data_IF_671091394006
#
_entry.id   IF_671091394006
#
_cell.length_a   1.000
_cell.length_b   1.000
_cell.length_c   1.000
_cell.angle_alpha   90.00
_cell.angle_beta   90.00
_cell.angle_gamma   90.00
#
_symmetry.space_group_name_H-M   'P 1'
#
loop_
_entity.id
_entity.type
_entity.pdbx_description
1 polymer ?
#
# COMPACT_ATOMS: atom_id res chain seq x y z
N UNK A 1 -24.04 -15.74 18.53
CA UNK A 1 -22.62 -14.65 18.02
C UNK A 1 -22.24 -16.16 16.98
N UNK A 2 -21.45 -15.29 15.67
CA UNK A 2 -21.02 -16.38 14.44
C UNK A 2 -19.26 -16.63 14.88
N UNK A 3 -18.83 -17.82 14.61
CA UNK A 3 -17.52 -17.94 15.25
C UNK A 3 -16.60 -17.16 14.76
N UNK A 4 -16.49 -16.79 13.19
CA UNK A 4 -16.03 -15.52 12.90
C UNK A 4 -16.15 -14.03 14.06
N UNK A 5 -16.76 -13.84 14.24
CA UNK A 5 -16.92 -12.45 15.53
C UNK A 5 -16.48 -13.16 16.70
N UNK A 6 -16.35 -13.95 16.97
CA UNK A 6 -15.64 -14.76 18.20
C UNK A 6 -13.91 -14.67 18.14
N UNK A 7 -13.55 -15.20 16.57
CA UNK A 7 -12.63 -15.04 16.30
C UNK A 7 -11.77 -13.68 16.02
N UNK A 8 -11.89 -12.80 15.50
CA UNK A 8 -11.94 -11.66 15.59
C UNK A 8 -12.00 -10.78 16.89
N UNK A 9 -12.54 -11.06 17.70
CA UNK A 9 -13.01 -10.33 19.31
C UNK A 9 -11.86 -10.90 19.58
N UNK A 10 -11.44 -12.11 19.96
CA UNK A 10 -10.34 -12.58 20.56
C UNK A 10 -8.85 -12.21 20.01
N UNK A 11 -8.76 -12.04 18.87
CA UNK A 11 -7.42 -11.35 18.44
C UNK A 11 -7.39 -10.02 18.61
N UNK A 12 -8.71 -9.33 18.70
CA UNK A 12 -8.61 -7.78 19.29
C UNK A 12 -8.35 -7.90 21.00
N UNK A 13 -8.29 -8.74 21.48
CA UNK A 13 -8.26 -8.68 23.20
C UNK A 13 -6.97 -9.15 23.22
N UNK A 14 -6.60 -9.96 22.00
CA UNK A 14 -5.22 -10.51 22.33
C UNK A 14 -3.89 -9.43 22.29
N UNK A 15 -4.66 -8.47 20.87
CA UNK A 15 -3.44 -7.35 20.88
C UNK A 15 -3.80 -6.41 22.17
N UNK A 16 -5.22 -5.95 22.46
CA UNK A 16 -5.36 -5.79 23.74
C UNK A 16 -4.61 -5.68 24.91
N UNK A 17 -4.46 -7.02 24.84
CA UNK A 17 -3.65 -7.26 26.66
C UNK A 17 -2.22 -6.99 26.30
N UNK A 18 -1.36 -6.97 24.90
CA UNK A 18 -0.17 -6.79 24.69
C UNK A 18 0.22 -5.29 24.63
N UNK A 19 -0.90 -4.62 24.97
CA UNK A 19 -0.64 -3.29 25.05
C UNK A 19 -0.83 -2.53 26.02
N UNK A 20 0.23 -1.61 26.74
CA UNK A 20 -0.23 -0.65 28.08
C UNK A 20 -1.69 0.42 27.89
N UNK A 21 -2.14 0.94 28.78
CA UNK A 21 -3.20 1.42 28.51
C UNK A 21 -3.13 2.65 28.19
N UNK A 22 -1.22 3.21 28.53
CA UNK A 22 -0.57 4.78 28.49
C UNK A 22 -0.67 4.92 26.43
N UNK A 23 -0.56 4.13 25.86
CA UNK A 23 -0.08 4.77 24.90
C UNK A 23 -0.28 3.92 23.47
N UNK A 24 -2.08 2.95 23.68
CA UNK A 24 -2.84 2.53 22.27
C UNK A 24 -3.99 1.92 22.85
N UNK A 25 -4.01 1.59 23.89
CA UNK A 25 -5.44 0.73 24.56
C UNK A 25 -6.90 1.06 24.26
N UNK A 26 -6.76 2.57 23.99
CA UNK A 26 -8.30 3.96 23.99
C UNK A 26 -8.53 3.33 22.03
N UNK A 27 -6.90 3.24 21.14
CA UNK A 27 -7.92 3.17 20.20
C UNK A 27 -8.27 1.51 19.96
N UNK A 28 -7.58 0.42 20.21
CA UNK A 28 -8.05 -1.08 20.00
C UNK A 28 -9.69 -1.15 21.24
N UNK A 29 -9.75 -0.31 22.17
CA UNK A 29 -10.93 -0.89 22.78
C UNK A 29 -12.33 0.55 22.26
N UNK A 30 -11.84 1.25 21.31
CA UNK A 30 -12.87 1.71 20.49
C UNK A 30 -13.47 0.97 19.31
N UNK A 31 -12.21 -0.55 18.51
CA UNK A 31 -12.24 -1.21 17.90
C UNK A 31 -13.25 -2.23 18.35
N UNK A 32 -12.61 -2.59 19.26
CA UNK A 32 -14.01 -3.85 20.17
C UNK A 32 -15.45 -3.47 20.08
N UNK A 33 -15.50 -1.63 20.79
CA UNK A 33 -16.85 -1.38 20.61
C UNK A 33 -17.81 -1.53 19.67
N UNK A 34 -16.92 -1.23 18.26
CA UNK A 34 -17.38 -0.95 16.79
C UNK A 34 -17.93 -2.42 16.63
N UNK A 35 -16.92 -3.53 16.84
CA UNK A 35 -17.12 -4.49 16.32
C UNK A 35 -18.53 -4.86 16.81
N UNK A 36 -18.70 -4.73 18.31
CA UNK A 36 -19.75 -5.06 18.93
C UNK A 36 -21.20 -4.57 18.53
N UNK A 37 -21.33 -2.66 17.83
CA UNK A 37 -21.54 -2.42 17.05
C UNK A 37 -22.50 -2.98 16.09
N UNK A 38 -21.51 -3.35 15.03
CA UNK A 38 -21.42 -4.09 14.09
C UNK A 38 -22.18 -5.54 14.30
N UNK A 39 -21.95 -6.70 15.16
CA UNK A 39 -22.58 -7.58 15.59
C UNK A 39 -24.20 -7.11 16.02
N UNK A 40 -24.55 -6.22 16.18
CA UNK A 40 -25.52 -5.85 17.12
C UNK A 40 -27.05 -5.21 15.83
N UNK A 41 -26.37 -5.05 14.52
CA UNK A 41 -27.09 -4.45 13.51
C UNK A 41 -27.34 -2.91 13.36
N UNK A 42 -26.04 -2.29 14.51
CA UNK A 42 -26.27 -1.05 14.96
C UNK A 42 -25.22 -0.46 13.67
N UNK A 43 -25.47 -0.19 12.60
CA UNK A 43 -25.19 0.48 11.53
C UNK A 43 -24.76 1.77 11.83
N UNK A 44 -23.76 2.40 12.53
CA UNK A 44 -23.40 3.61 13.41
C UNK A 44 -23.34 4.19 12.04
N UNK A 45 -23.99 5.46 12.38
CA UNK A 45 -24.37 6.44 11.73
C UNK A 45 -22.47 7.23 11.80
N UNK A 46 -21.29 6.48 11.47
CA UNK A 46 -20.49 7.12 11.96
C UNK A 46 -19.64 7.79 11.10
N UNK A 47 -19.48 9.31 11.84
CA UNK A 47 -19.68 11.08 11.26
C UNK A 47 -17.89 10.83 10.41
N UNK A 48 -17.03 10.38 11.15
CA UNK A 48 -15.57 10.02 10.39
C UNK A 48 -15.23 9.07 9.70
N UNK A 49 -14.95 9.49 8.44
CA UNK A 49 -14.96 8.89 6.99
C UNK A 49 -13.64 7.46 7.79
N UNK A 50 -12.86 7.87 8.39
CA UNK A 50 -11.64 6.60 9.05
C UNK A 50 -12.50 5.78 9.72
N UNK A 51 -13.11 6.21 10.36
CA UNK A 51 -14.21 4.76 11.04
C UNK A 51 -15.25 4.41 10.28
N UNK A 52 -15.17 5.07 9.30
CA UNK A 52 -16.53 3.98 8.08
C UNK A 52 -15.32 2.89 8.11
N UNK A 53 -14.35 3.60 7.05
CA UNK A 53 -13.64 2.34 6.36
C UNK A 53 -12.63 1.41 7.47
N UNK A 54 -12.30 1.68 8.46
CA UNK A 54 -12.62 0.39 9.18
C UNK A 54 -13.72 -0.36 9.75
N UNK A 55 -14.79 0.56 9.96
CA UNK A 55 -16.18 -0.71 10.03
C UNK A 55 -16.15 -1.64 8.93
N UNK A 56 -16.06 -1.07 7.78
CA UNK A 56 -16.16 -1.73 6.82
C UNK A 56 -15.36 -3.04 6.56
N UNK A 57 -14.33 -2.29 6.43
CA UNK A 57 -13.00 -3.32 7.01
C UNK A 57 -13.21 -5.01 7.73
N UNK A 58 -13.93 -4.24 9.18
CA UNK A 58 -14.61 -5.49 10.61
C UNK A 58 -15.86 -6.25 9.52
N UNK A 59 -16.77 -5.49 8.91
CA UNK A 59 -17.81 -6.19 8.39
C UNK A 59 -17.22 -7.20 7.14
N UNK A 60 -16.74 -6.87 6.16
CA UNK A 60 -15.86 -7.63 5.27
C UNK A 60 -15.41 -9.13 6.28
N UNK A 61 -14.20 -8.71 6.72
CA UNK A 61 -13.36 -9.90 7.75
C UNK A 61 -14.64 -11.15 7.89
N UNK A 62 -15.71 -10.45 8.57
CA UNK A 62 -17.11 -10.85 9.40
C UNK A 62 -18.15 -11.88 8.09
N UNK A 63 -18.59 -10.91 7.03
CA UNK A 63 -18.92 -11.43 5.95
C UNK A 63 -18.46 -12.67 5.02
N UNK A 64 -17.13 -12.57 5.12
CA UNK A 64 -16.32 -13.57 4.51
C UNK A 64 -15.38 -14.52 5.25
N UNK A 65 -15.52 -14.60 6.08
CA UNK A 65 -14.84 -14.83 7.38
C UNK A 65 -13.26 -15.50 7.51
N UNK A 66 -13.14 -14.39 6.74
CA UNK A 66 -11.36 -13.98 6.54
C UNK A 66 -10.88 -14.22 8.13
N UNK A 67 -9.72 -14.65 8.06
CA UNK A 67 -8.37 -15.12 9.22
C UNK A 67 -8.15 -13.72 10.08
N UNK A 68 -8.54 -13.44 10.99
CA UNK A 68 -7.30 -12.05 11.69
C UNK A 68 -5.88 -12.27 11.58
N UNK A 69 -5.73 -13.65 11.72
CA UNK A 69 -4.03 -13.86 12.04
C UNK A 69 -3.51 -13.63 10.44
N UNK A 70 -3.91 -13.99 9.59
CA UNK A 70 -3.18 -14.10 7.95
C UNK A 70 -4.66 -13.94 7.08
N UNK A 71 -4.13 -12.39 6.90
CA UNK A 71 -5.13 -11.91 5.66
C UNK A 71 -4.29 -12.17 4.44
N UNK A 72 -5.03 -12.88 3.70
CA UNK A 72 -4.81 -12.69 2.17
C UNK A 72 -5.00 -11.09 1.18
N UNK A 73 -4.26 -10.09 1.62
CA UNK A 73 -4.30 -9.10 0.79
C UNK A 73 -4.60 -9.00 -0.30
N UNK A 74 -4.22 -9.21 -1.33
CA UNK A 74 -4.16 -9.26 -2.85
C UNK A 74 -6.14 -9.31 -2.87
N UNK A 75 -6.33 -11.00 -2.13
CA UNK A 75 -8.06 -11.09 -1.98
C UNK A 75 -8.74 -10.11 -0.86
N UNK A 76 -8.78 -9.79 -0.21
CA UNK A 76 -9.05 -8.40 0.77
C UNK A 76 -9.31 -7.21 0.52
N UNK A 77 -8.10 -6.92 -0.16
CA UNK A 77 -8.31 -5.65 -0.81
C UNK A 77 -9.70 -5.41 -2.72
N UNK A 78 -9.16 -6.23 -3.40
CA UNK A 78 -10.22 -6.33 -4.23
C UNK A 78 -11.84 -6.42 -3.59
N UNK A 79 -11.97 -7.51 -2.57
CA UNK A 79 -13.24 -7.39 -2.08
C UNK A 79 -13.89 -5.81 -1.26
N UNK A 80 -12.98 -5.53 -0.76
CA UNK A 80 -13.15 -4.14 0.18
C UNK A 80 -13.11 -3.12 -0.52
N UNK A 81 -12.51 -3.09 -1.66
CA UNK A 81 -12.81 -1.93 -2.65
C UNK A 81 -14.31 -2.19 -3.44
N UNK A 82 -14.61 -3.38 -3.74
CA UNK A 82 -16.05 -3.58 -4.22
C UNK A 82 -17.08 -3.68 -3.08
N UNK A 83 -17.25 -3.92 -2.03
CA UNK A 83 -17.69 -2.62 -0.63
C UNK A 83 -17.98 -1.88 -0.99
N UNK A 84 -16.77 -1.38 -0.91
CA UNK A 84 -16.78 0.32 -0.62
C UNK A 84 -17.50 0.75 -1.93
N UNK A 85 -17.26 0.56 -2.96
CA UNK A 85 -18.25 1.14 -4.27
C UNK A 85 -19.57 0.86 -4.61
N UNK A 86 -19.65 -0.02 -3.55
CA UNK A 86 -21.29 -0.97 -3.55
C UNK A 86 -21.98 0.06 -2.44
N UNK A 87 -21.06 0.27 -1.36
CA UNK A 87 -22.02 0.89 0.15
C UNK A 87 -22.35 2.49 -0.05
N UNK A 88 -22.69 2.84 -1.41
CA UNK A 88 -23.58 4.37 -1.72
C UNK A 88 -22.30 4.89 -2.60
N UNK A 89 -23.38 5.90 -3.38
CA UNK A 89 -23.25 7.06 -4.61
C UNK A 89 -21.74 7.23 -4.58
N UNK A 90 -21.17 7.15 -5.68
CA UNK A 90 -19.87 7.78 -5.86
C UNK A 90 -19.73 9.49 -5.84
N UNK A 91 -19.50 9.76 -5.13
CA UNK A 91 -19.55 11.41 -4.63
C UNK A 91 -19.00 12.02 -5.81
N UNK A 92 -19.90 12.65 -6.88
CA UNK A 92 -19.55 13.46 -8.03
C UNK A 92 -18.48 14.20 -7.78
N UNK A 93 -18.67 14.70 -7.07
CA UNK A 93 -17.90 16.24 -6.39
C UNK A 93 -16.56 15.76 -6.06
N UNK A 94 -16.48 14.72 -5.80
CA UNK A 94 -14.82 14.51 -5.69
C UNK A 94 -14.12 13.86 -7.11
N UNK A 95 -15.19 12.96 -7.55
CA UNK A 95 -14.84 12.32 -8.74
C UNK A 95 -14.81 13.12 -9.37
N UNK A 96 -15.80 14.51 -9.67
CA UNK A 96 -15.24 15.97 -11.09
C UNK A 96 -13.95 16.25 -10.71
N UNK A 97 -13.44 16.30 -9.46
CA UNK A 97 -12.33 17.34 -8.88
C UNK A 97 -11.24 16.19 -9.10
N UNK A 98 -11.36 14.94 -9.44
CA UNK A 98 -10.31 13.57 -9.42
C UNK A 98 -9.82 13.98 -11.11
N UNK A 99 -11.08 13.88 -12.06
CA UNK A 99 -11.12 14.40 -13.26
C UNK A 99 -10.33 15.35 -13.74
N UNK A 100 -10.75 16.18 -13.27
CA UNK A 100 -10.24 17.75 -13.14
C UNK A 100 -8.49 18.07 -12.92
N UNK A 101 -8.50 17.54 -11.84
CA UNK A 101 -6.97 17.31 -11.30
C UNK A 101 -6.14 16.35 -12.23
N UNK A 102 -6.55 15.40 -12.93
CA UNK A 102 -5.92 14.48 -13.81
C UNK A 102 -5.75 15.08 -15.42
N UNK A 103 -6.83 15.60 -15.69
CA UNK A 103 -6.79 16.62 -16.78
C UNK A 103 -6.08 17.98 -16.98
N UNK A 104 -5.88 18.30 -15.72
CA UNK A 104 -5.27 19.74 -15.17
C UNK A 104 -3.27 19.22 -15.47
N UNK A 105 -3.30 17.73 -14.78
CA UNK A 105 -1.80 17.11 -14.74
C UNK A 105 -1.37 17.11 -16.01
N UNK A 106 -2.38 16.16 -17.10
CA UNK A 106 -2.15 15.66 -18.51
C UNK A 106 -2.21 17.44 -19.49
N UNK A 107 -2.67 18.19 -19.08
CA UNK A 107 -2.51 19.68 -20.10
C UNK A 107 -1.63 20.10 -19.86
N UNK A 108 -0.53 19.91 -18.32
CA UNK A 108 0.90 20.85 -18.28
C UNK A 108 1.88 19.83 -18.71
N UNK A 109 1.80 18.29 -18.79
CA UNK A 109 2.66 17.60 -19.59
C UNK A 109 2.79 17.73 -20.40
N UNK A 110 1.84 17.97 -21.11
CA UNK A 110 1.39 18.31 -22.70
C UNK A 110 2.19 19.29 -23.22
N UNK A 111 1.68 20.84 -22.33
CA UNK A 111 2.25 22.01 -22.61
C UNK A 111 3.68 22.14 -22.24
N UNK A 112 4.08 21.26 -21.36
CA UNK A 112 5.85 20.98 -21.27
C UNK A 112 6.22 20.09 -21.96
N UNK A 113 5.98 19.30 -23.19
CA UNK A 113 6.03 18.47 -24.12
C UNK A 113 6.35 19.06 -25.19
N UNK A 114 5.21 20.03 -24.93
CA UNK A 114 5.24 20.82 -26.48
C UNK A 114 6.34 22.00 -26.84
N UNK A 115 6.76 22.39 -25.15
CA UNK A 115 7.63 23.43 -25.62
C UNK A 115 9.21 22.64 -25.58
N UNK A 116 9.62 21.30 -25.19
CA UNK A 116 10.63 20.50 -25.42
C UNK A 116 10.90 19.89 -26.62
N UNK A 117 9.38 19.91 -27.30
CA UNK A 117 9.49 19.05 -28.95
C UNK A 117 9.83 20.37 -29.94
N UNK A 118 9.73 21.89 -29.46
CA UNK A 118 10.12 22.64 -30.53
C UNK A 118 11.25 23.15 -29.67
N UNK A 119 12.51 22.89 -29.64
CA UNK A 119 13.89 23.32 -28.67
C UNK A 119 14.28 24.37 -29.69
N UNK A 120 14.72 25.67 -29.11
CA UNK A 120 15.51 26.40 -29.96
C UNK A 120 16.55 26.35 -30.86
N UNK A 121 16.45 25.82 -31.88
CA UNK A 121 18.12 25.60 -32.50
C UNK A 121 19.47 25.72 -31.69
N UNK A 122 19.90 25.25 -30.99
CA UNK A 122 21.39 25.40 -30.72
C UNK A 122 22.49 25.51 -31.51
N UNK A 123 22.98 26.16 -31.54
CA UNK A 123 24.55 26.13 -32.71
C UNK A 123 24.93 24.82 -31.92
N UNK A 124 25.79 24.37 -33.26
CA UNK A 124 26.61 22.77 -32.27
C UNK A 124 27.48 23.49 -32.34
N UNK A 125 28.70 23.53 -31.08
CA UNK A 125 29.61 23.51 -30.28
C UNK A 125 30.77 22.67 -31.64
N UNK A 126 31.46 23.55 -32.28
CA UNK A 126 32.06 22.80 -33.19
C UNK A 126 33.93 21.94 -32.33
N UNK A 127 33.64 21.71 -31.43
CA UNK A 127 34.99 21.55 -31.12
C UNK A 127 34.78 20.03 -30.03
N UNK A 128 34.47 19.03 -30.47
CA UNK A 128 34.82 17.67 -29.56
C UNK A 128 35.73 16.85 -30.18
N UNK A 129 36.76 17.35 -29.83
CA UNK A 129 38.10 16.50 -29.73
C UNK A 129 37.83 15.09 -29.02
N UNK A 130 37.58 14.10 -29.38
CA UNK A 130 38.23 12.60 -28.73
C UNK A 130 39.88 12.61 -28.70
N UNK A 131 40.75 12.88 -28.98
CA UNK A 131 41.83 12.61 -28.57
C UNK A 131 41.89 12.34 -27.26
N UNK A 132 41.96 11.37 -26.31
CA UNK A 132 42.62 10.91 -25.17
C UNK A 132 41.92 9.85 -24.23
N UNK A 133 41.07 9.12 -25.04
CA UNK A 133 40.82 7.69 -23.84
C UNK A 133 41.72 6.50 -24.62
N UNK A 134 42.68 6.30 -23.09
CA UNK A 134 43.59 5.32 -23.63
C UNK A 134 42.79 4.11 -22.93
N UNK A 135 42.90 3.09 -23.70
CA UNK A 135 42.42 1.71 -24.05
C UNK A 135 43.21 0.64 -22.56
N UNK A 136 42.76 0.05 -21.59
CA UNK A 136 42.72 -0.64 -20.65
C UNK A 136 43.22 -2.34 -21.33
N UNK A 137 44.32 -2.11 -21.84
CA UNK A 137 44.07 -3.50 -23.32
C UNK A 137 44.94 -4.90 -22.02
N UNK A 138 45.49 -4.71 -20.72
CA UNK A 138 46.69 -5.77 -20.43
C UNK A 138 46.09 -6.53 -18.93
N UNK A 139 44.29 -6.75 -19.32
CA UNK A 139 44.36 -7.75 -17.70
C UNK A 139 42.96 -8.10 -18.06
N UNK A 140 43.02 -9.54 -18.49
CA UNK A 140 42.23 -10.66 -19.15
C UNK A 140 42.08 -11.26 -18.03
N UNK A 141 40.44 -10.51 -17.08
CA UNK A 141 39.73 -10.70 -15.64
C UNK A 141 38.66 -12.21 -16.29
N UNK A 142 39.14 -12.13 -17.40
CA UNK A 142 37.07 -13.16 -18.00
C UNK A 142 38.19 -14.72 -17.63
N UNK A 143 39.98 -14.74 -18.53
CA UNK A 143 40.55 -16.07 -18.26
C UNK A 143 40.71 -15.91 -17.11
N UNK A 144 41.00 -15.33 -16.37
CA UNK A 144 41.92 -15.98 -15.15
C UNK A 144 39.47 -16.59 -13.98
N UNK A 145 38.88 -16.08 -14.63
CA UNK A 145 37.21 -16.89 -13.83
C UNK A 145 36.98 -17.99 -14.68
N UNK A 146 37.77 -17.70 -15.99
CA UNK A 146 37.18 -19.11 -16.98
C UNK A 146 38.04 -20.60 -16.70
N UNK A 147 38.98 -20.07 -16.23
CA UNK A 147 40.49 -21.46 -15.85
C UNK A 147 39.74 -21.99 -13.96
N UNK A 148 39.20 -21.05 -13.55
CA UNK A 148 38.76 -21.72 -12.74
C UNK A 148 37.46 -22.66 -12.79
N UNK A 149 37.53 -23.86 -12.71
CA UNK A 149 36.49 -25.00 -13.32
C UNK A 149 34.93 -24.28 -12.38
N UNK A 150 34.14 -24.42 -13.09
CA UNK A 150 32.71 -23.88 -12.55
C UNK A 150 32.38 -24.54 -11.39
N UNK A 151 32.48 -24.38 -10.60
CA UNK A 151 31.89 -24.65 -9.09
C UNK A 151 30.32 -24.69 -9.36
N UNK A 152 29.27 -25.65 -9.31
CA UNK A 152 28.09 -25.85 -9.17
C UNK A 152 27.90 -25.14 -8.41
N UNK A 153 27.31 -23.61 -8.69
CA UNK A 153 26.29 -22.51 -7.65
C UNK A 153 25.16 -23.04 -7.66
N UNK A 154 24.72 -23.77 -6.90
CA UNK A 154 23.29 -23.90 -6.29
C UNK A 154 22.62 -23.05 -5.89
N UNK A 155 21.28 -22.75 -6.30
CA UNK A 155 20.85 -21.46 -5.54
C UNK A 155 20.45 -21.89 -4.04
N UNK A 156 21.24 -20.47 -3.32
CA UNK A 156 20.52 -20.79 -2.08
C UNK A 156 19.25 -21.03 -1.78
N UNK A 157 18.97 -21.86 -0.74
CA UNK A 157 17.54 -22.38 -0.05
C UNK A 157 17.05 -20.53 0.25
N UNK A 158 16.05 -20.46 -0.60
CA UNK A 158 15.47 -19.12 -0.61
C UNK A 158 14.11 -19.61 0.65
N UNK A 159 14.28 -19.28 1.50
CA UNK A 159 12.72 -19.08 2.42
C UNK A 159 11.56 -17.80 1.33
N UNK A 160 10.44 -18.68 1.01
CA UNK A 160 9.48 -18.12 0.57
C UNK A 160 9.14 -17.11 1.66
N UNK A 161 9.32 -15.96 1.62
CA UNK A 161 9.17 -15.06 2.28
C UNK A 161 7.70 -14.17 2.28
N UNK A 162 6.76 -15.01 2.69
CA UNK A 162 4.91 -14.91 2.90
C UNK A 162 5.03 -14.44 4.34
N UNK A 163 5.09 -13.23 5.00
CA UNK A 163 5.06 -13.06 6.05
C UNK A 163 3.51 -12.55 6.20
N UNK A 164 2.53 -13.59 7.34
CA UNK A 164 1.51 -13.21 6.97
C UNK A 164 0.81 -11.74 7.59
N UNK A 165 -0.22 -11.06 7.14
CA UNK A 165 -0.41 -10.03 7.60
C UNK A 165 -1.91 -9.85 8.39
N UNK A 166 -1.23 -9.48 9.75
CA UNK A 166 -2.91 -9.77 10.90
C UNK A 166 -3.90 -8.15 10.15
N UNK A 167 -5.17 -8.33 10.93
CA UNK A 167 -5.89 -7.68 10.76
C UNK A 167 -5.93 -6.35 11.70
N UNK A 168 -5.07 -6.47 12.57
CA UNK A 168 -4.14 -5.41 13.75
C UNK A 168 -3.44 -4.57 13.10
N UNK A 169 -2.25 -5.35 11.79
CA UNK A 169 -1.27 -4.38 11.23
C UNK A 169 -1.93 -3.94 9.63
N UNK A 170 -3.08 -4.22 9.09
CA UNK A 170 -4.04 -3.09 8.76
C UNK A 170 -5.14 -1.98 8.94
N UNK A 171 -5.02 -2.16 10.11
CA UNK A 171 -5.37 -1.12 11.15
C UNK A 171 -4.48 -0.13 11.23
N UNK A 172 -3.26 -0.64 12.10
CA UNK A 172 -2.13 0.39 12.02
C UNK A 172 -1.88 1.41 10.76
N UNK A 173 -1.78 0.11 9.82
CA UNK A 173 -1.67 0.91 8.28
C UNK A 173 -2.47 1.91 7.80
N UNK A 174 -3.66 1.79 8.54
CA UNK A 174 -5.31 2.39 7.46
C UNK A 174 -4.78 4.07 8.76
N UNK A 175 -4.59 3.50 10.45
CA UNK A 175 -4.21 4.73 10.72
C UNK A 175 -3.04 5.79 10.04
N UNK A 176 -2.08 4.77 9.94
CA UNK A 176 -0.95 5.57 9.72
C UNK A 176 -0.90 6.53 8.17
N UNK A 177 -1.93 5.45 7.30
CA UNK A 177 -2.06 6.36 5.96
C UNK A 177 -3.45 7.24 6.38
N UNK A 178 -3.57 7.57 7.51
CA UNK A 178 -4.97 8.59 7.70
C UNK A 178 -4.27 9.91 8.17
N UNK A 179 -3.20 9.55 9.22
CA UNK A 179 -2.28 10.71 9.60
C UNK A 179 -1.18 10.90 8.73
N UNK A 180 -0.84 10.59 7.81
CA UNK A 180 -0.01 11.12 6.49
C UNK A 180 -1.19 11.82 5.24
N UNK A 181 -1.86 11.63 5.55
CA UNK A 181 -2.84 12.29 4.52
C UNK A 181 -3.84 13.57 5.46
N UNK A 182 -3.93 13.76 6.74
CA UNK A 182 -3.47 15.27 7.31
C UNK A 182 -2.10 15.64 7.26
N UNK A 183 -1.35 15.39 7.01
CA UNK A 183 -0.01 16.05 7.24
C UNK A 183 0.15 16.45 6.10
N UNK A 184 -0.44 16.24 5.09
CA UNK A 184 -0.09 16.66 3.28
C UNK A 184 -1.00 17.81 3.06
N UNK A 185 -2.00 18.12 3.83
CA UNK A 185 -3.64 18.92 4.02
C UNK A 185 -3.28 20.38 4.38
#
# INVERSE_FOLDING_TARGET
MSEAYETVLNHLLFHKSLISETDGGGRITRYVTMLGEIDQGMHVALRDPFEKAVAAAFELVLEKEFDPWDLDLAQFTRMYLEKVQQGGPVNFVTAGKLIFMAWSILKLQSDSLLVSATPPLEEAPADWDFAGLQEPEDLDFNQAVLGAGRVPIDEAIRREGRRPVTLMELMDAFDEARRDAEVQL
#
